data_IF_433730267274
#
_entry.id   IF_433730267274
#
_cell.length_a   1.000
_cell.length_b   1.000
_cell.length_c   1.000
_cell.angle_alpha   90.00
_cell.angle_beta   90.00
_cell.angle_gamma   90.00
#
_symmetry.space_group_name_H-M   'P 1'
#
loop_
_entity.id
_entity.type
_entity.pdbx_description
1 polymer ?
#
# COMPACT_ATOMS: atom_id res chain seq x y z
N UNK A 1 6.74 20.07 -19.94
CA UNK A 1 6.35 19.32 -18.85
C UNK A 1 5.45 18.21 -18.98
N UNK A 2 6.71 17.44 -18.32
CA UNK A 2 5.89 16.07 -18.70
C UNK A 2 4.73 15.68 -17.58
N UNK A 3 3.69 15.02 -18.40
CA UNK A 3 2.41 15.00 -18.07
C UNK A 3 1.16 16.06 -17.88
N UNK A 4 1.31 16.85 -19.45
CA UNK A 4 0.02 17.74 -19.85
C UNK A 4 -0.15 17.33 -21.28
N UNK A 5 0.54 16.35 -21.84
CA UNK A 5 0.54 15.65 -23.02
C UNK A 5 -0.90 15.08 -23.16
N UNK A 6 -1.78 15.75 -24.47
CA UNK A 6 -2.86 15.69 -24.64
C UNK A 6 -3.07 13.54 -25.15
N UNK A 7 -1.87 13.32 -25.73
CA UNK A 7 -2.17 11.66 -25.89
C UNK A 7 -1.84 10.58 -25.00
N UNK A 8 -1.68 11.37 -23.54
CA UNK A 8 -1.15 10.65 -22.36
C UNK A 8 -2.46 10.27 -21.22
N UNK A 9 -3.33 9.44 -21.38
CA UNK A 9 -4.40 9.01 -20.85
C UNK A 9 -4.09 9.05 -19.33
N UNK A 10 -2.91 7.89 -18.95
CA UNK A 10 -2.66 7.83 -17.57
C UNK A 10 -0.98 7.84 -17.74
N UNK A 11 -0.21 7.76 -16.99
CA UNK A 11 1.09 7.83 -16.90
C UNK A 11 1.34 6.84 -15.50
N UNK A 12 2.81 6.13 -16.19
CA UNK A 12 3.21 4.94 -15.50
C UNK A 12 4.44 5.54 -14.34
N UNK A 13 4.74 4.99 -13.35
CA UNK A 13 5.75 5.49 -12.30
C UNK A 13 6.75 4.33 -12.36
N UNK A 14 7.62 4.51 -12.69
CA UNK A 14 9.00 3.47 -12.39
C UNK A 14 9.74 3.70 -11.19
N UNK A 15 10.31 3.09 -10.57
CA UNK A 15 11.28 3.21 -8.89
C UNK A 15 11.67 1.89 -8.25
N UNK A 16 12.47 1.63 -8.16
CA UNK A 16 12.72 0.70 -6.51
C UNK A 16 12.40 1.30 -5.50
N UNK A 17 13.85 1.20 -4.78
CA UNK A 17 13.58 1.41 -3.55
C UNK A 17 15.17 2.16 -3.07
N UNK A 18 15.36 2.82 -1.67
CA UNK A 18 15.93 3.55 -1.62
C UNK A 18 17.14 2.88 -1.23
N UNK A 19 18.58 2.89 -1.76
CA UNK A 19 19.47 1.91 -1.46
C UNK A 19 19.96 0.62 -2.39
N UNK A 20 18.77 0.54 -2.81
CA UNK A 20 19.23 -0.39 -3.94
C UNK A 20 20.76 -0.35 -4.66
N UNK A 21 21.12 -1.87 -4.54
CA UNK A 21 22.71 -2.15 -5.31
C UNK A 21 21.98 -2.30 -6.74
N UNK A 22 23.29 -1.93 -7.46
CA UNK A 22 23.71 -2.01 -9.08
C UNK A 22 22.29 -1.46 -9.97
N UNK A 23 21.57 -0.21 -9.32
CA UNK A 23 21.01 0.43 -10.15
C UNK A 23 21.67 1.71 -10.54
N UNK A 24 20.99 2.63 -11.08
CA UNK A 24 21.75 3.94 -11.57
C UNK A 24 21.76 4.98 -10.63
N UNK A 25 21.28 4.56 -9.81
CA UNK A 25 21.71 6.30 -8.05
C UNK A 25 20.73 4.90 -7.30
N UNK A 26 21.95 5.39 -5.95
CA UNK A 26 21.07 4.43 -4.72
C UNK A 26 20.38 5.90 -4.03
N UNK A 27 19.82 6.86 -4.17
CA UNK A 27 19.12 7.82 -3.86
C UNK A 27 17.89 7.54 -4.22
N UNK A 28 17.07 6.80 -4.90
CA UNK A 28 15.90 6.78 -5.06
C UNK A 28 14.79 6.84 -4.32
N UNK A 29 13.72 7.37 -4.96
CA UNK A 29 12.69 7.56 -3.75
C UNK A 29 11.90 6.06 -3.73
N UNK A 30 11.49 6.21 -2.48
CA UNK A 30 10.63 4.82 -2.04
C UNK A 30 9.41 5.08 -3.15
N UNK A 31 8.78 3.26 -3.29
CA UNK A 31 7.26 3.48 -4.20
C UNK A 31 6.26 4.52 -3.82
N UNK A 32 6.16 4.73 -2.52
CA UNK A 32 5.27 5.49 -1.79
C UNK A 32 5.56 7.14 -2.38
N UNK A 33 6.89 7.72 -2.04
CA UNK A 33 7.55 9.08 -2.76
C UNK A 33 7.15 9.19 -3.55
N UNK A 34 7.52 8.53 -4.59
CA UNK A 34 7.28 8.29 -6.38
C UNK A 34 5.61 8.71 -6.18
N UNK A 35 5.18 7.72 -5.60
CA UNK A 35 3.11 7.55 -5.59
C UNK A 35 2.64 8.84 -5.55
N UNK A 36 3.32 9.73 -4.43
CA UNK A 36 2.65 10.89 -3.80
C UNK A 36 2.72 11.87 -4.89
N UNK A 37 4.59 11.91 -5.36
CA UNK A 37 4.47 13.06 -6.38
C UNK A 37 3.81 12.92 -7.57
N UNK A 38 3.94 11.65 -8.18
CA UNK A 38 2.90 11.65 -9.18
C UNK A 38 1.47 11.90 -9.17
N UNK A 39 0.89 11.87 -7.83
CA UNK A 39 -0.27 12.09 -7.31
C UNK A 39 -1.09 13.61 -7.14
N UNK A 40 0.41 14.30 -7.04
CA UNK A 40 0.40 15.81 -6.74
C UNK A 40 -0.08 16.65 -7.73
N UNK A 41 0.64 15.93 -8.84
CA UNK A 41 0.60 16.76 -10.76
C UNK A 41 -0.50 16.88 -10.98
N UNK A 42 -0.73 18.27 -11.77
CA UNK A 42 -1.63 18.88 -11.97
C UNK A 42 -1.69 19.65 -13.82
N UNK A 43 -2.32 19.42 -14.42
CA UNK A 43 -3.80 18.22 -14.60
C UNK A 43 -3.09 16.80 -13.54
N UNK A 44 -3.67 16.36 -12.72
CA UNK A 44 -3.92 14.74 -12.39
C UNK A 44 -4.33 13.68 -13.09
N UNK A 45 -3.41 13.04 -13.61
CA UNK A 45 -3.92 11.80 -14.62
C UNK A 45 -3.81 10.81 -13.74
N UNK A 46 -4.59 9.73 -14.21
CA UNK A 46 -4.07 8.09 -13.64
C UNK A 46 -2.87 7.84 -13.78
N UNK A 47 -2.56 7.16 -12.81
CA UNK A 47 -0.91 6.35 -12.60
C UNK A 47 -1.24 4.73 -12.29
N UNK A 48 -0.23 3.92 -12.75
CA UNK A 48 0.35 2.64 -12.37
C UNK A 48 1.47 2.65 -11.62
N UNK A 49 2.13 1.84 -10.69
CA UNK A 49 3.42 1.69 -10.66
C UNK A 49 4.04 0.38 -12.06
N UNK A 50 3.84 0.75 -12.64
CA UNK A 50 4.61 0.27 -14.05
C UNK A 50 5.76 -1.22 -13.76
N UNK A 51 6.76 -0.59 -13.52
CA UNK A 51 7.98 -1.14 -12.98
C UNK A 51 8.74 -1.15 -11.20
N UNK A 52 9.17 -2.19 -10.57
CA UNK A 52 9.75 -2.15 -9.43
C UNK A 52 10.80 -3.03 -8.93
N UNK A 53 10.92 -3.68 -7.48
CA UNK A 53 12.16 -4.31 -7.59
C UNK A 53 11.08 -5.51 -8.41
N UNK A 54 12.12 -6.65 -8.94
CA UNK A 54 11.23 -7.91 -9.40
C UNK A 54 12.10 -8.88 -7.90
N UNK A 55 10.48 -9.60 -8.05
CA UNK A 55 10.53 -11.18 -6.79
C UNK A 55 11.59 -11.67 -6.23
N UNK A 56 12.53 -11.98 -7.24
CA UNK A 56 13.63 -13.34 -7.22
C UNK A 56 14.84 -12.36 -7.56
N UNK A 57 15.02 -11.13 -7.99
CA UNK A 57 16.42 -10.18 -7.96
C UNK A 57 16.96 -10.08 -6.63
N UNK A 58 18.43 -10.38 -6.32
CA UNK A 58 18.85 -9.84 -5.09
C UNK A 58 18.19 -9.45 -4.04
N UNK A 59 17.84 -7.98 -3.67
CA UNK A 59 16.83 -8.12 -2.52
C UNK A 59 15.67 -8.07 -2.14
N UNK A 60 15.02 -8.66 -3.60
CA UNK A 60 13.94 -8.69 -4.05
C UNK A 60 13.10 -10.42 -3.46
N UNK A 61 12.22 -10.27 -2.41
CA UNK A 61 11.38 -11.46 -2.35
C UNK A 61 10.05 -10.85 -2.07
N UNK A 62 8.73 -11.84 -1.78
CA UNK A 62 7.29 -11.60 -1.55
C UNK A 62 6.91 -10.54 -0.97
N UNK A 63 7.67 -9.70 0.32
CA UNK A 63 7.05 -8.93 0.92
C UNK A 63 7.50 -7.64 0.36
N UNK A 64 8.77 -7.87 -0.30
CA UNK A 64 9.06 -5.99 -1.48
C UNK A 64 7.69 -6.20 -2.28
N UNK A 65 7.43 -7.10 -2.87
CA UNK A 65 6.40 -6.83 -4.07
C UNK A 65 5.23 -6.57 -3.13
N UNK A 66 4.37 -7.23 -2.12
CA UNK A 66 3.04 -6.53 -1.24
C UNK A 66 3.82 -5.09 -1.14
N UNK A 67 4.60 -4.78 -0.27
CA UNK A 67 4.98 -3.52 -0.07
C UNK A 67 4.96 -2.54 -1.21
N UNK A 68 5.69 -2.67 -2.14
CA UNK A 68 5.56 -1.76 -3.42
C UNK A 68 4.07 -1.67 -3.68
N UNK A 69 3.17 -3.00 -4.26
CA UNK A 69 1.72 -2.74 -4.56
C UNK A 69 0.98 -2.24 -3.71
N UNK A 70 1.08 -2.14 -2.42
CA UNK A 70 0.57 -1.65 -1.45
C UNK A 70 0.70 0.15 -1.08
N UNK A 71 1.67 0.42 -1.19
CA UNK A 71 2.68 1.79 -1.19
C UNK A 71 1.77 2.39 -2.42
N UNK A 72 1.85 1.94 -3.83
CA UNK A 72 1.62 2.37 -4.44
C UNK A 72 0.40 2.82 -4.61
N UNK A 73 -0.93 1.90 -4.01
CA UNK A 73 -2.10 1.93 -3.74
C UNK A 73 -2.64 3.12 -3.49
N UNK A 74 -2.43 2.78 -2.07
CA UNK A 74 -2.74 4.01 -0.87
C UNK A 74 -1.98 5.55 -1.18
N UNK A 75 -0.88 5.29 -2.11
CA UNK A 75 -0.70 6.53 -2.17
C UNK A 75 -1.01 6.98 -3.68
N UNK A 76 -2.24 6.55 -4.01
CA UNK A 76 -2.62 7.33 -5.43
C UNK A 76 -2.57 6.69 -6.25
N UNK A 77 -1.91 5.78 -6.88
CA UNK A 77 -1.87 4.77 -7.76
C UNK A 77 -3.48 4.15 -7.82
N UNK A 78 -2.89 3.44 -9.07
CA UNK A 78 -4.58 2.53 -9.55
C UNK A 78 -4.22 1.30 -10.20
N UNK A 79 -2.37 1.06 -10.06
CA UNK A 79 -2.13 -0.54 -10.02
C UNK A 79 -1.09 -0.79 -10.32
N UNK A 80 -0.77 -1.77 -9.69
CA UNK A 80 0.72 -2.30 -10.21
C UNK A 80 0.91 -3.83 -10.78
N UNK A 81 2.18 -3.56 -11.53
CA UNK A 81 2.80 -4.35 -12.81
C UNK A 81 3.70 -5.40 -11.89
N UNK A 82 3.69 -6.19 -11.58
CA UNK A 82 4.33 -7.50 -11.04
C UNK A 82 5.52 -7.99 -11.97
N UNK A 83 6.63 -7.81 -11.32
CA UNK A 83 8.00 -8.36 -11.98
C UNK A 83 8.68 -10.06 -11.30
N UNK A 84 9.31 -10.47 -12.18
CA UNK A 84 10.45 -11.23 -11.31
C UNK A 84 11.15 -11.56 -12.74
N UNK A 85 11.93 -12.45 -12.25
CA UNK A 85 12.82 -13.04 -13.50
C UNK A 85 12.46 -13.83 -14.74
N UNK A 86 10.77 -14.30 -14.48
CA UNK A 86 10.05 -14.59 -15.26
C UNK A 86 9.88 -13.95 -16.95
N UNK A 87 10.50 -12.74 -16.63
CA UNK A 87 10.57 -11.73 -17.85
C UNK A 87 11.47 -11.93 -19.12
N UNK A 88 12.84 -12.82 -18.24
CA UNK A 88 13.73 -13.76 -19.16
C UNK A 88 13.05 -14.83 -19.96
N UNK A 89 12.04 -15.50 -20.04
CA UNK A 89 11.50 -16.39 -20.03
C UNK A 89 12.30 -17.90 -20.02
N UNK A 90 13.01 -17.93 -19.17
CA UNK A 90 14.14 -18.64 -19.17
C UNK A 90 13.72 -19.96 -19.09
N UNK A 91 14.43 -21.42 -19.28
CA UNK A 91 13.63 -22.41 -18.71
C UNK A 91 12.86 -23.32 -17.74
N UNK A 92 13.04 -22.41 -16.40
CA UNK A 92 12.23 -22.64 -15.26
C UNK A 92 11.00 -21.46 -15.14
N UNK A 93 10.62 -20.69 -16.15
CA UNK A 93 9.65 -19.51 -16.17
C UNK A 93 8.58 -19.98 -15.81
N UNK A 94 7.90 -21.58 -15.70
CA UNK A 94 7.06 -22.42 -14.76
C UNK A 94 6.84 -22.30 -13.76
N UNK A 95 7.97 -21.89 -13.14
CA UNK A 95 8.21 -21.87 -11.10
C UNK A 95 8.36 -20.80 -10.65
N UNK A 96 8.65 -19.57 -12.34
CA UNK A 96 8.87 -17.95 -11.92
C UNK A 96 7.54 -17.30 -11.35
N UNK A 97 6.38 -18.04 -12.57
CA UNK A 97 4.83 -17.41 -12.16
C UNK A 97 4.59 -18.04 -11.19
N UNK A 98 5.35 -19.14 -10.33
CA UNK A 98 4.42 -19.48 -9.17
C UNK A 98 5.21 -19.39 -8.14
N UNK A 99 5.51 -18.06 -7.91
CA UNK A 99 6.70 -17.65 -7.39
C UNK A 99 5.41 -16.86 -6.05
N UNK A 100 5.94 -16.54 -4.67
CA UNK A 100 4.81 -16.77 -3.68
C UNK A 100 4.27 -15.06 -3.80
N UNK A 101 5.24 -14.03 -4.20
CA UNK A 101 4.56 -12.85 -4.34
C UNK A 101 3.74 -12.36 -5.84
N UNK A 102 3.62 -13.20 -6.57
CA UNK A 102 3.04 -13.59 -7.36
C UNK A 102 1.38 -14.21 -6.82
N UNK A 103 1.51 -15.16 -6.22
CA UNK A 103 0.72 -15.40 -5.62
C UNK A 103 -0.42 -14.45 -4.82
N UNK A 104 0.76 -13.51 -3.74
CA UNK A 104 0.28 -12.62 -2.96
C UNK A 104 -0.68 -11.53 -3.95
N UNK A 105 0.19 -11.24 -5.48
CA UNK A 105 -1.02 -9.89 -6.06
C UNK A 105 -2.28 -10.56 -6.54
N UNK A 106 -2.44 -12.02 -6.47
CA UNK A 106 -3.65 -12.46 -6.51
C UNK A 106 -4.46 -11.95 -5.46
N UNK A 107 -3.96 -12.18 -4.08
CA UNK A 107 -4.79 -11.91 -2.85
C UNK A 107 -4.86 -10.57 -2.82
N UNK A 108 -3.89 -9.69 -2.77
CA UNK A 108 -3.97 -8.02 -3.22
C UNK A 108 -5.43 -7.17 -4.29
N UNK A 109 -5.30 -8.66 -5.30
CA UNK A 109 -6.23 -7.71 -6.19
C UNK A 109 -7.66 -8.20 -5.62
N UNK A 110 -7.85 -9.25 -4.83
CA UNK A 110 -8.92 -9.89 -4.02
C UNK A 110 -9.47 -8.75 -2.62
N UNK A 111 -8.21 -8.49 -2.11
CA UNK A 111 -8.48 -7.58 -1.35
C UNK A 111 -9.31 -6.09 -1.59
N UNK A 112 -8.52 -5.19 -2.49
CA UNK A 112 -8.94 -4.26 -3.07
C UNK A 112 -10.12 -4.02 -3.65
N UNK A 113 -10.45 -5.45 -4.51
CA UNK A 113 -11.60 -5.32 -5.27
C UNK A 113 -12.50 -5.33 -4.45
N UNK A 114 -12.76 -5.86 -2.76
CA UNK A 114 -13.66 -5.95 -2.43
C UNK A 114 -13.90 -4.19 -1.37
N UNK A 115 -13.21 -3.33 -1.60
CA UNK A 115 -12.95 -1.73 -1.51
C UNK A 115 -13.25 -1.39 -2.70
N UNK A 116 -13.71 -0.11 -2.85
CA UNK A 116 -14.03 1.24 -3.46
C UNK A 116 -12.04 1.66 -3.27
N UNK A 117 -11.66 1.23 -3.96
CA UNK A 117 -10.20 1.31 -3.48
C UNK A 117 -10.07 2.56 -4.53
N UNK A 118 -10.63 3.11 -5.63
CA UNK A 118 -10.86 4.14 -7.06
C UNK A 118 -11.13 5.06 -6.33
N UNK A 119 -11.66 5.47 -4.54
CA UNK A 119 -12.31 6.95 -4.24
C UNK A 119 -10.97 7.16 -2.99
N UNK A 120 -10.29 6.09 -2.80
CA UNK A 120 -9.25 6.51 -1.65
C UNK A 120 -8.26 7.68 -2.14
N UNK A 121 -7.78 8.54 -1.24
CA UNK A 121 -6.81 9.42 -1.01
C UNK A 121 -6.10 9.47 0.24
N UNK A 122 -4.65 9.58 -0.20
CA UNK A 122 -3.35 9.82 -0.02
C UNK A 122 -3.63 10.57 1.70
N UNK A 123 -3.33 10.19 3.11
CA UNK A 123 -3.18 11.09 4.23
C UNK A 123 -1.56 11.02 4.80
N UNK A 124 -1.22 12.07 4.35
CA UNK A 124 0.15 12.31 4.64
C UNK A 124 0.56 13.05 5.58
N UNK A 125 -0.91 13.36 6.51
CA UNK A 125 -0.87 13.80 7.62
C UNK A 125 -0.68 12.58 9.06
N UNK A 126 -0.55 13.48 10.40
CA UNK A 126 -0.93 12.62 11.42
C UNK A 126 -2.19 12.57 12.06
N UNK A 127 -2.93 13.18 11.28
CA UNK A 127 -4.68 12.81 12.09
C UNK A 127 -5.10 11.33 12.06
N UNK A 128 -5.02 10.24 11.04
CA UNK A 128 -5.24 9.05 11.03
C UNK A 128 -4.32 8.51 11.85
N UNK A 129 -3.30 8.35 11.19
CA UNK A 129 -2.54 7.09 12.21
C UNK A 129 -1.29 8.59 12.79
N UNK A 130 -1.65 8.07 14.17
CA UNK A 130 -0.80 9.60 14.64
C UNK A 130 0.59 9.20 15.34
N UNK A 131 0.51 7.41 15.75
CA UNK A 131 1.87 7.21 15.81
C UNK A 131 2.14 5.94 15.57
N UNK A 132 3.43 5.13 15.04
CA UNK A 132 3.37 4.00 14.59
C UNK A 132 3.32 3.78 13.03
N UNK A 133 3.68 4.97 12.09
CA UNK A 133 3.93 5.72 10.71
C UNK A 133 5.28 5.11 10.35
N UNK A 134 6.08 4.85 11.04
CA UNK A 134 7.50 4.33 10.41
C UNK A 134 8.48 5.89 10.16
N UNK A 135 9.65 5.83 9.75
CA UNK A 135 10.43 6.47 9.42
C UNK A 135 9.97 6.90 8.00
N UNK A 136 9.77 8.29 7.33
CA UNK A 136 9.84 8.84 5.98
C UNK A 136 10.95 8.62 5.29
N UNK A 137 11.44 7.94 4.21
CA UNK A 137 12.37 7.97 3.39
C UNK A 137 12.55 5.92 3.75
N UNK A 138 12.43 5.62 4.42
CA UNK A 138 13.06 4.22 4.85
C UNK A 138 11.62 3.05 4.45
N UNK A 139 11.68 1.60 4.94
CA UNK A 139 11.10 0.49 4.19
C UNK A 139 10.22 0.06 4.79
N UNK A 140 9.62 0.94 6.18
CA UNK A 140 9.31 0.57 7.12
C UNK A 140 7.81 1.58 7.35
N UNK A 141 7.64 2.86 6.15
CA UNK A 141 6.73 3.64 6.35
C UNK A 141 5.24 3.18 6.15
N UNK A 142 4.61 3.44 7.24
CA UNK A 142 2.93 3.05 7.13
C UNK A 142 2.23 4.04 6.00
N UNK A 143 1.66 3.79 4.91
CA UNK A 143 1.10 4.46 3.95
C UNK A 143 -0.67 4.47 4.57
N UNK A 144 -1.04 5.57 4.14
CA UNK A 144 -2.56 5.83 5.11
C UNK A 144 -3.51 6.32 3.89
N UNK A 145 -4.60 5.72 3.36
CA UNK A 145 -5.56 6.52 2.61
C UNK A 145 -7.03 6.14 2.95
N UNK A 146 -8.10 7.27 3.03
CA UNK A 146 -8.81 7.78 3.69
C UNK A 146 -10.11 7.74 2.35
N UNK A 147 -10.76 7.09 2.74
CA UNK A 147 -12.41 7.42 1.76
C UNK A 147 -12.87 8.72 2.00
N UNK A 148 -13.20 8.97 0.90
CA UNK A 148 -14.59 10.61 1.35
C UNK A 148 -15.29 10.50 2.26
N UNK A 149 -15.31 11.28 2.83
CA UNK A 149 -16.25 11.85 3.73
C UNK A 149 -15.98 11.17 5.15
N UNK A 150 -14.53 10.97 5.22
CA UNK A 150 -13.71 9.96 6.12
C UNK A 150 -14.29 8.58 6.63
N UNK A 151 -15.28 7.74 5.82
CA UNK A 151 -15.93 6.86 5.69
C UNK A 151 -15.31 5.49 6.09
N UNK A 152 -13.89 5.65 5.96
CA UNK A 152 -13.27 4.41 6.08
C UNK A 152 -11.35 5.04 6.01
N UNK A 153 -10.55 4.29 6.30
CA UNK A 153 -9.71 4.66 6.28
C UNK A 153 -8.64 3.22 5.90
N UNK A 154 -7.63 2.92 4.94
CA UNK A 154 -6.87 1.73 4.65
C UNK A 154 -5.51 2.01 5.42
N UNK A 155 -4.58 1.64 5.86
CA UNK A 155 -3.58 1.85 6.61
C UNK A 155 -2.37 0.58 6.45
N UNK A 156 -1.55 0.40 5.15
CA UNK A 156 -0.65 -1.01 5.53
C UNK A 156 0.23 -0.40 6.33
N UNK A 157 0.76 -1.62 7.23
CA UNK A 157 2.18 -1.09 7.86
C UNK A 157 2.58 -2.87 7.43
N UNK A 158 4.08 -2.29 6.71
CA UNK A 158 5.70 -3.01 6.35
C UNK A 158 6.06 -3.92 7.14
N UNK A 159 5.51 -3.34 8.48
CA UNK A 159 7.02 -4.30 9.24
C UNK A 159 5.70 -4.22 10.83
N UNK A 160 5.43 -4.97 11.23
CA UNK A 160 4.38 -5.34 12.71
C UNK A 160 4.89 -4.40 13.47
N UNK A 161 4.30 -3.94 13.69
CA UNK A 161 3.91 -2.99 15.21
C UNK A 161 2.51 -2.29 15.62
N UNK A 162 2.81 -2.03 16.97
CA UNK A 162 2.08 -1.29 17.67
C UNK A 162 1.96 0.01 17.04
N UNK A 163 0.90 0.42 16.65
CA UNK A 163 -0.10 1.97 16.16
C UNK A 163 -0.70 2.23 16.69
N UNK A 164 -1.08 3.86 17.09
CA UNK A 164 -1.95 4.83 17.34
C UNK A 164 -2.53 5.49 16.42
N UNK A 165 -3.94 5.12 16.15
CA UNK A 165 -5.09 5.61 15.08
C UNK A 165 -5.99 6.34 15.64
N UNK A 166 -6.94 7.25 15.02
CA UNK A 166 -7.79 8.47 15.72
C UNK A 166 -8.73 7.72 15.39
N UNK A 167 -9.48 7.14 15.59
CA UNK A 167 -10.84 6.53 15.23
C UNK A 167 -12.18 8.05 14.84
N UNK A 168 -11.54 8.92 15.78
CA UNK A 168 -12.45 10.27 15.76
C UNK A 168 -12.03 10.67 14.38
N UNK A 169 -11.27 10.46 13.81
CA UNK A 169 -11.34 10.80 12.56
C UNK A 169 -12.26 10.24 11.43
N UNK A 170 -13.30 9.20 11.61
CA UNK A 170 -13.80 8.38 10.89
C UNK A 170 -14.92 9.00 11.45
N UNK A 171 -15.77 8.91 10.47
CA UNK A 171 -17.24 9.18 10.47
C UNK A 171 -17.73 7.63 10.22
N UNK A 172 -18.99 7.39 11.55
CA UNK A 172 -19.68 6.29 12.02
C UNK A 172 -20.16 6.75 13.48
N UNK A 173 -21.36 5.27 13.46
CA UNK A 173 -21.60 5.57 15.13
C UNK A 173 -20.44 4.30 16.05
N UNK A 174 -20.11 3.90 14.99
CA UNK A 174 -19.15 2.59 15.71
C UNK A 174 -18.25 2.09 14.81
N UNK A 175 -16.44 2.46 14.91
CA UNK A 175 -15.74 2.20 14.39
C UNK A 175 -14.95 0.84 14.51
N UNK A 176 -15.14 -0.31 13.38
CA UNK A 176 -14.19 -1.17 13.48
C UNK A 176 -12.66 -1.14 12.85
N UNK A 177 -12.03 -1.24 13.68
CA UNK A 177 -11.13 -2.02 13.34
C UNK A 177 -10.71 -3.36 12.72
N UNK A 178 -10.17 -3.64 11.85
CA UNK A 178 -10.02 -4.75 11.12
C UNK A 178 -8.53 -4.89 10.50
N UNK A 179 -8.01 -5.79 10.88
CA UNK A 179 -6.36 -6.45 10.74
C UNK A 179 -6.63 -7.69 9.37
N UNK A 180 -6.14 -7.42 8.36
CA UNK A 180 -6.46 -7.98 7.22
C UNK A 180 -4.59 -8.68 7.00
N UNK A 181 -4.53 -10.31 7.02
CA UNK A 181 -3.31 -10.02 6.58
C UNK A 181 -3.09 -10.60 5.01
N UNK A 182 -1.89 -9.59 4.62
CA UNK A 182 -2.12 -9.82 2.85
C UNK A 182 -1.44 -11.01 2.40
N UNK A 183 -0.94 -11.87 3.04
CA UNK A 183 -0.32 -13.43 2.42
C UNK A 183 -1.46 -14.48 2.41
N UNK A 184 -2.52 -14.15 3.61
CA UNK A 184 -3.43 -15.02 3.38
C UNK A 184 -5.14 -14.45 3.15
N UNK A 185 -5.16 -13.14 3.60
CA UNK A 185 -6.39 -12.12 3.39
C UNK A 185 -7.20 -12.95 4.63
N UNK A 186 -6.91 -13.56 5.81
CA UNK A 186 -7.14 -13.86 6.92
C UNK A 186 -7.37 -12.44 7.62
N UNK A 187 -8.99 -12.14 8.37
CA UNK A 187 -9.39 -10.77 9.05
C UNK A 187 -9.22 -10.98 10.45
N UNK A 188 -8.84 -10.44 11.15
CA UNK A 188 -8.79 -10.35 12.78
C UNK A 188 -9.88 -9.00 13.50
N UNK A 189 -10.36 -9.35 13.83
CA UNK A 189 -11.44 -7.48 14.72
C UNK A 189 -9.96 -7.29 15.69
N UNK A 190 -9.49 -5.63 15.33
CA UNK A 190 -9.00 -5.08 16.61
C UNK A 190 -9.05 -4.14 17.26
N UNK A 191 -11.13 -4.18 17.57
CA UNK A 191 -12.07 -3.62 18.37
C UNK A 191 -12.83 -2.69 17.65
N UNK A 192 -13.84 -2.92 18.61
CA UNK A 192 -15.16 -1.82 17.80
C UNK A 192 -15.15 -0.31 19.21
N UNK A 193 -15.01 0.62 18.66
CA UNK A 193 -14.93 1.93 19.08
C UNK A 193 -15.67 3.11 18.92
N UNK A 194 -16.13 3.65 20.36
CA UNK A 194 -16.50 5.05 19.35
C UNK A 194 -16.10 5.83 18.53
N UNK A 195 -16.70 6.78 17.73
CA UNK A 195 -16.08 7.42 16.97
C UNK A 195 -15.39 8.96 17.74
N UNK A 196 -14.42 8.59 18.73
CA UNK A 196 -13.88 9.73 19.89
C UNK A 196 -12.43 9.25 20.19
N UNK A 197 -11.19 9.59 19.50
CA UNK A 197 -10.03 10.02 20.96
C UNK A 197 -9.20 9.34 19.75
N UNK A 198 -8.54 8.69 20.06
CA UNK A 198 -6.76 7.70 19.84
C UNK A 198 -7.37 6.26 20.38
N UNK A 199 -6.58 4.93 19.72
CA UNK A 199 -6.40 3.63 19.99
C UNK A 199 -4.98 3.35 19.95
N UNK A 200 -4.48 2.74 20.30
CA UNK A 200 -3.62 2.05 20.46
C UNK A 200 -3.77 0.05 20.18
N UNK A 201 -3.59 0.19 19.01
CA UNK A 201 -3.98 -1.46 17.54
C UNK A 201 -2.74 -1.76 17.84
N UNK A 202 -2.41 -3.10 18.12
CA UNK A 202 -1.41 -4.04 17.93
C UNK A 202 -2.04 -5.36 16.94
N UNK A 203 -1.11 -5.70 15.74
CA UNK A 203 -1.23 -6.64 14.95
C UNK A 203 -1.44 -7.84 15.51
N UNK A 204 -2.39 -9.07 15.20
CA UNK A 204 -2.34 -10.28 15.62
C UNK A 204 -0.47 -10.61 16.02
N UNK A 205 0.10 -10.97 15.30
CA UNK A 205 1.74 -11.10 15.43
C UNK A 205 2.57 -9.92 14.87
N UNK A 206 3.80 -10.38 15.62
CA UNK A 206 4.56 -9.29 15.41
C UNK A 206 5.81 -9.41 14.27
N UNK A 207 5.76 -10.65 13.19
CA UNK A 207 7.02 -10.69 12.36
C UNK A 207 6.47 -10.53 11.05
N UNK A 208 5.29 -9.92 10.57
CA UNK A 208 4.65 -9.82 9.02
C UNK A 208 3.95 -7.91 8.79
N UNK A 209 3.49 -8.20 7.48
CA UNK A 209 3.09 -7.34 7.48
C UNK A 209 1.59 -6.90 7.27
N UNK A 210 0.97 -5.92 7.69
CA UNK A 210 -0.60 -6.02 7.63
C UNK A 210 -1.13 -4.67 7.10
N UNK A 211 -2.40 -5.05 6.83
CA UNK A 211 -3.57 -4.09 6.18
C UNK A 211 -4.46 -3.80 7.33
N UNK A 212 -4.64 -2.78 8.02
CA UNK A 212 -5.73 -2.42 8.91
C UNK A 212 -6.56 -1.65 8.23
N UNK A 213 -7.81 -1.99 8.14
CA UNK A 213 -9.10 -1.13 8.14
C UNK A 213 -9.99 -0.60 9.09
N UNK A 214 -10.12 0.82 9.26
CA UNK A 214 -10.28 1.34 9.89
C UNK A 214 -11.73 2.25 9.52
N UNK A 215 -13.19 1.44 9.34
CA UNK A 215 -14.17 1.93 9.14
C UNK A 215 -15.75 1.86 10.02
N UNK A 216 -16.97 1.98 9.67
CA UNK A 216 -17.92 2.48 10.00
C UNK A 216 -18.29 0.83 10.41
N UNK A 217 -19.24 0.36 11.30
CA UNK A 217 -20.02 -0.78 11.60
C UNK A 217 -21.72 -0.63 11.18
N UNK A 218 -22.25 0.25 10.60
CA UNK A 218 -23.57 0.80 10.24
C UNK A 218 -24.22 0.33 8.79
N UNK A 219 -25.04 -0.51 9.31
CA UNK A 219 -25.95 -1.08 8.13
C UNK A 219 -25.42 -0.93 6.24
N UNK A 220 -25.60 -1.83 5.85
CA UNK A 220 -25.73 -1.81 4.31
C UNK A 220 -27.01 -1.07 3.76
#
# INVERSE_FOLDING_TARGET
MAGKEAWLDFSMIYTYFRGKTGAWTMEMPQVYEASLNEHKKNPRKIFVLGESQYEDEKDGNAQVIRRQAYWSLLSGGSGHCYGSSVADFGDDWRQKVQLRGAQDMELYFKIFSGLPWYLFRPDTTDEVLVEGRGTYGNDDYGAVSVLPNNRMAAIYIPTSRTVKVNVGKINGSSIRALWINPRTNKRFIGGYFKPQGVRELTPPTLDEDWLLLLGNVGRK
#
